data_IF_236691640861
#
_entry.id   IF_236691640861
#
_cell.length_a   1.000
_cell.length_b   1.000
_cell.length_c   1.000
_cell.angle_alpha   90.00
_cell.angle_beta   90.00
_cell.angle_gamma   90.00
#
_symmetry.space_group_name_H-M   'P 1'
#
loop_
_entity.id
_entity.type
_entity.pdbx_description
1 polymer ?
#
# COMPACT_ATOMS: atom_id res chain seq x y z
N UNK A 1 -7.94 -20.17 -10.10
CA UNK A 1 -6.77 -21.05 -9.75
C UNK A 1 -5.88 -19.83 -9.92
N UNK A 2 -4.65 -20.61 -8.73
CA UNK A 2 -3.57 -19.42 -9.07
C UNK A 2 -2.70 -19.30 -10.13
N UNK A 3 -2.36 -18.53 -11.18
CA UNK A 3 -1.48 -18.44 -12.40
C UNK A 3 -0.11 -18.18 -11.79
N UNK A 4 1.03 -18.80 -12.26
CA UNK A 4 2.33 -18.31 -12.08
C UNK A 4 2.88 -17.23 -12.55
N UNK A 5 2.56 -17.22 -13.74
CA UNK A 5 2.49 -15.87 -14.96
C UNK A 5 2.58 -14.73 -14.19
N UNK A 6 1.09 -14.49 -13.60
CA UNK A 6 0.47 -13.55 -12.99
C UNK A 6 1.37 -13.05 -11.68
N UNK A 7 1.68 -13.92 -10.76
CA UNK A 7 2.36 -13.94 -9.79
C UNK A 7 3.59 -13.34 -10.01
N UNK A 8 4.10 -14.20 -11.05
CA UNK A 8 5.26 -13.71 -11.43
C UNK A 8 5.67 -12.46 -11.40
N UNK A 9 4.68 -11.70 -12.69
CA UNK A 9 4.61 -10.33 -13.09
C UNK A 9 4.43 -9.46 -11.86
N UNK A 10 3.44 -9.55 -10.93
CA UNK A 10 3.50 -8.58 -9.67
C UNK A 10 4.99 -8.51 -9.08
N UNK A 11 5.49 -9.88 -8.73
CA UNK A 11 6.85 -9.40 -8.00
C UNK A 11 7.62 -8.85 -8.82
N UNK A 12 7.75 -9.15 -10.16
CA UNK A 12 8.34 -8.23 -10.77
C UNK A 12 8.18 -6.66 -10.64
N UNK A 13 6.81 -6.40 -10.95
CA UNK A 13 6.43 -5.05 -10.73
C UNK A 13 7.17 -4.11 -9.23
N UNK A 14 6.82 -5.06 -7.91
CA UNK A 14 7.31 -4.74 -6.72
C UNK A 14 8.85 -4.48 -6.92
N UNK A 15 9.47 -5.79 -7.46
CA UNK A 15 11.33 -5.41 -7.60
C UNK A 15 11.34 -3.95 -8.31
N UNK A 16 11.18 -3.96 -8.96
CA UNK A 16 10.81 -2.51 -9.86
C UNK A 16 10.73 -1.05 -9.45
N UNK A 17 9.28 -1.22 -8.48
CA UNK A 17 9.50 0.13 -7.58
C UNK A 17 10.75 0.14 -6.37
N UNK A 18 11.12 -1.01 -5.99
CA UNK A 18 12.30 -1.03 -5.10
C UNK A 18 13.45 -0.13 -5.90
N UNK A 19 14.10 -0.92 -6.86
CA UNK A 19 15.13 -0.06 -7.92
C UNK A 19 14.72 1.44 -7.74
N UNK A 20 13.46 1.74 -8.20
CA UNK A 20 13.43 3.22 -8.40
C UNK A 20 13.04 4.18 -7.01
N UNK A 21 12.97 3.24 -6.20
CA UNK A 21 13.44 4.19 -4.57
C UNK A 21 15.02 4.02 -4.34
N UNK A 22 15.90 2.73 -4.86
CA UNK A 22 17.25 2.85 -4.25
C UNK A 22 18.27 3.63 -4.91
N UNK A 23 17.67 5.16 -5.12
CA UNK A 23 19.08 6.10 -5.93
C UNK A 23 19.25 5.55 -6.62
N UNK A 24 18.26 5.28 -7.91
CA UNK A 24 19.21 4.44 -9.26
C UNK A 24 18.78 5.70 -9.95
N UNK A 25 19.95 5.87 -11.77
CA UNK A 25 20.08 6.86 -12.41
C UNK A 25 19.03 7.48 -12.56
N UNK A 26 19.05 8.69 -13.25
CA UNK A 26 17.51 8.88 -13.55
C UNK A 26 17.06 8.37 -14.70
N UNK A 27 17.36 8.53 -15.53
CA UNK A 27 16.95 7.36 -16.98
C UNK A 27 16.55 5.93 -16.69
N UNK A 28 17.16 5.23 -15.67
CA UNK A 28 16.17 3.85 -14.79
C UNK A 28 15.34 4.42 -13.84
N UNK A 29 15.16 5.61 -13.26
CA UNK A 29 13.96 6.14 -12.61
C UNK A 29 12.73 6.11 -13.70
N UNK A 30 13.14 7.29 -14.29
CA UNK A 30 11.63 7.65 -15.54
C UNK A 30 11.32 6.30 -16.42
N UNK A 31 12.39 5.67 -16.45
CA UNK A 31 11.82 4.54 -17.19
C UNK A 31 11.07 3.41 -16.30
N UNK A 32 11.08 3.16 -15.35
CA UNK A 32 10.42 2.23 -14.23
C UNK A 32 9.05 3.04 -14.28
N UNK A 33 8.84 4.38 -13.77
CA UNK A 33 8.03 5.06 -13.31
C UNK A 33 7.21 4.82 -14.03
N UNK A 34 7.34 4.92 -15.57
CA UNK A 34 6.18 4.90 -16.71
C UNK A 34 5.47 4.07 -17.18
N UNK A 35 5.44 2.51 -16.41
CA UNK A 35 4.71 1.84 -16.67
C UNK A 35 4.68 0.73 -15.03
N UNK A 36 5.69 0.97 -14.71
CA UNK A 36 5.70 -0.21 -13.17
C UNK A 36 4.27 -0.39 -12.63
N UNK A 37 3.21 0.47 -12.00
CA UNK A 37 2.25 0.50 -11.26
C UNK A 37 1.64 0.17 -12.58
N UNK A 38 1.02 0.75 -13.44
CA UNK A 38 0.13 -0.11 -14.32
C UNK A 38 0.09 -1.38 -14.51
N UNK A 39 1.08 -1.85 -14.93
CA UNK A 39 1.17 -3.49 -14.96
C UNK A 39 0.92 -3.94 -13.85
N UNK A 40 1.50 -3.61 -12.68
CA UNK A 40 1.33 -4.22 -11.25
C UNK A 40 -0.45 -4.11 -10.71
N UNK A 41 -1.36 -3.23 -11.44
CA UNK A 41 -2.44 -3.33 -11.69
C UNK A 41 -3.12 -4.66 -12.41
N UNK A 42 -2.74 -4.11 -14.02
CA UNK A 42 -3.01 -4.45 -15.18
C UNK A 42 -2.63 -6.70 -14.28
N UNK A 43 -1.64 -6.85 -14.16
CA UNK A 43 -1.44 -8.36 -13.61
C UNK A 43 -2.40 -8.82 -11.93
N UNK A 44 -2.93 -7.82 -11.30
CA UNK A 44 -3.80 -7.79 -10.49
C UNK A 44 -5.15 -7.93 -10.65
N UNK A 45 -5.66 -7.59 -11.87
CA UNK A 45 -6.69 -7.59 -12.54
C UNK A 45 -7.52 -8.47 -13.43
N UNK A 46 -6.19 -9.46 -13.71
CA UNK A 46 -6.11 -10.39 -14.38
C UNK A 46 -7.03 -12.10 -13.75
N UNK A 47 -7.22 -11.73 -12.45
CA UNK A 47 -7.91 -12.93 -11.85
C UNK A 47 -10.33 -12.49 -12.05
N UNK A 48 -10.02 -11.63 -12.53
CA UNK A 48 -11.22 -11.58 -12.45
C UNK A 48 -12.49 -12.28 -12.99
N UNK A 49 -12.84 -12.77 -12.35
CA UNK A 49 -13.81 -14.12 -13.04
C UNK A 49 -15.02 -14.37 -12.31
N UNK A 50 -15.98 -14.38 -13.67
CA UNK A 50 -17.66 -14.73 -13.01
C UNK A 50 -17.95 -15.00 -12.21
N UNK A 51 -17.55 -16.30 -11.18
CA UNK A 51 -17.88 -16.97 -10.24
C UNK A 51 -18.14 -15.30 -8.91
N UNK A 52 -17.03 -14.34 -9.23
CA UNK A 52 -17.14 -13.42 -8.39
C UNK A 52 -18.46 -12.37 -8.81
N UNK A 53 -19.22 -13.02 -9.54
CA UNK A 53 -20.37 -12.09 -9.30
C UNK A 53 -21.37 -12.61 -8.70
N UNK A 54 -21.50 -14.14 -8.15
CA UNK A 54 -22.68 -14.48 -7.23
C UNK A 54 -22.50 -14.11 -6.27
N UNK A 55 -21.62 -13.31 -5.81
CA UNK A 55 -21.76 -12.10 -4.44
C UNK A 55 -20.76 -10.97 -4.51
N UNK A 56 -21.20 -9.77 -5.22
CA UNK A 56 -20.04 -8.93 -5.02
C UNK A 56 -20.01 -8.49 -4.14
N UNK A 57 -21.08 -7.83 -2.98
CA UNK A 57 -20.28 -7.70 -1.76
C UNK A 57 -19.65 -8.23 -0.41
N UNK A 58 -19.66 -9.49 -1.27
CA UNK A 58 -18.89 -10.33 -0.11
C UNK A 58 -17.90 -10.48 -0.76
N UNK A 59 -17.14 -10.75 -2.10
CA UNK A 59 -16.12 -10.25 -2.95
C UNK A 59 -15.06 -8.75 -2.65
N UNK A 60 -16.10 -7.78 -2.55
CA UNK A 60 -15.37 -6.54 -1.88
C UNK A 60 -14.54 -6.34 -0.96
N UNK A 61 -16.12 -7.02 0.34
CA UNK A 61 -15.54 -7.22 1.92
C UNK A 61 -14.51 -7.66 2.02
N UNK A 62 -14.23 -8.93 1.60
CA UNK A 62 -13.36 -10.15 1.46
C UNK A 62 -11.80 -9.23 0.97
N UNK A 63 -11.84 -8.32 0.45
CA UNK A 63 -10.48 -7.05 -0.25
C UNK A 63 -10.67 -6.53 0.53
N UNK A 64 -11.35 -5.68 0.87
CA UNK A 64 -11.34 -4.57 1.72
C UNK A 64 -10.65 -4.80 3.02
N UNK A 65 -11.14 -5.89 3.61
CA UNK A 65 -11.02 -6.34 5.26
C UNK A 65 -9.48 -7.16 4.58
N UNK A 66 -9.12 -7.47 3.99
CA UNK A 66 -7.64 -8.03 3.62
C UNK A 66 -6.48 -7.05 3.08
N UNK A 67 -7.08 -5.94 2.99
CA UNK A 67 -6.07 -4.76 2.41
C UNK A 67 -5.77 -3.84 4.13
N UNK A 68 -6.85 -3.73 4.88
CA UNK A 68 -7.38 -2.79 5.88
C UNK A 68 -6.92 -3.42 7.09
N UNK A 69 -6.80 -4.89 7.28
CA UNK A 69 -6.27 -5.54 7.92
C UNK A 69 -4.95 -5.56 8.52
N UNK A 70 -3.70 -5.68 7.40
CA UNK A 70 -2.54 -5.13 7.49
C UNK A 70 -2.43 -4.36 7.20
N UNK A 71 -2.88 -2.99 6.97
CA UNK A 71 -3.19 -1.40 6.87
C UNK A 71 -2.69 -1.38 8.31
N UNK A 72 -3.96 -1.36 8.98
CA UNK A 72 -3.88 -0.64 10.38
C UNK A 72 -3.15 -1.83 11.47
N UNK A 73 -2.86 -2.79 11.16
CA UNK A 73 -1.67 -3.90 11.90
C UNK A 73 -0.31 -2.80 11.77
N UNK A 74 0.11 -2.81 10.77
CA UNK A 74 1.06 -2.37 10.79
C UNK A 74 1.44 -0.62 10.55
N UNK A 75 0.36 -0.13 10.28
CA UNK A 75 0.25 1.16 10.78
C UNK A 75 0.54 1.55 12.03
N UNK A 76 -0.54 0.97 13.43
CA UNK A 76 -0.34 0.83 14.67
C UNK A 76 1.23 0.58 14.87
N UNK A 77 1.83 -0.54 14.59
CA UNK A 77 3.32 -0.68 14.50
C UNK A 77 4.14 0.46 14.36
N UNK A 78 4.00 0.81 13.32
CA UNK A 78 4.84 2.44 12.96
C UNK A 78 4.68 3.49 13.88
N UNK A 79 3.39 3.94 14.48
CA UNK A 79 2.78 4.73 15.26
C UNK A 79 4.07 4.07 16.68
N UNK A 80 3.62 3.07 16.86
CA UNK A 80 4.24 2.68 18.26
C UNK A 80 5.45 2.60 18.49
N UNK A 81 6.12 2.66 17.21
CA UNK A 81 7.53 2.29 17.09
C UNK A 81 7.93 3.68 16.58
N UNK A 82 7.41 4.78 16.09
CA UNK A 82 7.92 6.15 15.91
C UNK A 82 8.92 6.40 16.73
N UNK A 83 9.14 6.28 17.64
CA UNK A 83 10.17 7.23 19.29
C UNK A 83 11.27 6.32 19.12
N UNK A 84 11.59 5.18 18.64
CA UNK A 84 12.45 4.41 18.70
C UNK A 84 12.82 4.53 17.16
N UNK A 85 11.87 4.81 15.98
CA UNK A 85 12.95 4.93 14.63
C UNK A 85 13.49 6.54 14.45
N UNK A 86 13.03 7.39 15.52
CA UNK A 86 13.66 8.58 15.77
C UNK A 86 15.04 8.48 16.16
N UNK A 87 15.27 7.78 17.22
CA UNK A 87 16.38 7.14 17.99
C UNK A 87 17.43 6.52 17.18
N UNK A 88 17.28 5.94 16.13
CA UNK A 88 17.45 5.37 14.96
C UNK A 88 18.03 6.02 14.00
N UNK A 89 17.95 7.44 13.38
CA UNK A 89 17.86 8.34 12.95
C UNK A 89 16.80 7.89 11.36
N UNK A 90 16.24 6.91 11.20
CA UNK A 90 15.64 6.59 10.08
C UNK A 90 14.43 7.30 9.59
N UNK A 91 14.22 8.32 10.27
CA UNK A 91 12.80 9.05 9.88
C UNK A 91 13.71 10.19 8.78
N UNK A 92 13.24 11.11 8.05
CA UNK A 92 13.86 11.63 6.89
C UNK A 92 13.37 13.32 7.45
N UNK A 93 14.17 14.13 7.00
CA UNK A 93 13.57 15.60 7.16
C UNK A 93 12.23 15.85 6.64
N UNK A 94 11.35 16.64 7.43
CA UNK A 94 11.62 17.47 8.26
C UNK A 94 11.29 16.53 9.95
N UNK A 95 10.72 15.29 9.43
CA UNK A 95 10.40 14.85 10.77
C UNK A 95 11.29 14.34 11.74
N UNK A 96 12.87 14.27 11.49
CA UNK A 96 14.15 13.75 12.56
C UNK A 96 13.53 14.70 13.57
N UNK A 97 13.72 15.70 14.20
CA UNK A 97 13.10 16.06 15.29
C UNK A 97 11.59 16.02 15.70
N UNK A 98 10.65 15.27 15.42
CA UNK A 98 9.04 15.16 15.59
C UNK A 98 8.80 14.11 16.64
N UNK A 99 9.27 14.24 18.15
CA UNK A 99 9.20 13.11 18.94
C UNK A 99 7.38 13.45 19.42
N UNK A 100 6.94 11.85 19.41
CA UNK A 100 5.78 11.97 20.12
C UNK A 100 5.60 11.59 20.95
N UNK A 101 4.74 12.56 21.65
CA UNK A 101 3.83 12.35 23.43
C UNK A 101 2.81 11.47 23.19
N UNK A 102 2.81 10.48 24.50
CA UNK A 102 1.25 9.35 24.21
C UNK A 102 0.29 9.96 24.22
N UNK A 103 -0.17 11.28 23.99
CA UNK A 103 -1.40 11.96 23.77
C UNK A 103 -1.49 11.51 22.31
N UNK A 104 -0.03 11.89 21.55
CA UNK A 104 -0.11 12.39 19.82
C UNK A 104 -0.18 10.96 19.10
N UNK A 105 0.79 9.92 19.93
CA UNK A 105 0.93 8.89 19.52
C UNK A 105 -0.42 7.66 19.65
N UNK A 106 -2.10 8.31 20.70
CA UNK A 106 -2.69 7.21 20.88
C UNK A 106 -3.91 8.30 19.87
N UNK A 107 -3.25 9.52 19.50
CA UNK A 107 -4.53 10.50 18.75
C UNK A 107 -3.97 9.55 17.11
N UNK A 108 -2.95 9.79 16.75
CA UNK A 108 -2.39 9.34 15.40
C UNK A 108 -3.05 7.84 15.24
N UNK A 109 -2.94 6.50 16.58
CA UNK A 109 -3.07 5.34 15.78
C UNK A 109 -4.67 5.55 16.65
N UNK A 110 -5.21 6.16 16.87
CA UNK A 110 -6.93 6.29 16.72
C UNK A 110 -7.04 6.65 15.23
N UNK A 111 -6.79 7.81 14.45
CA UNK A 111 -6.88 8.26 12.86
C UNK A 111 -6.36 7.43 11.99
N UNK A 112 -5.50 6.87 12.55
CA UNK A 112 -4.81 5.33 11.35
C UNK A 112 -6.20 4.88 10.80
N UNK A 113 -6.79 4.14 12.35
CA UNK A 113 -7.70 3.03 11.83
C UNK A 113 -9.22 3.75 10.91
N UNK A 114 -9.73 4.08 11.02
CA UNK A 114 -10.22 4.85 10.17
C UNK A 114 -10.32 5.53 8.89
N UNK A 115 -8.89 6.37 8.55
CA UNK A 115 -8.57 7.14 7.46
C UNK A 115 -8.27 6.49 6.18
N UNK A 116 -7.32 5.57 5.96
CA UNK A 116 -7.05 4.49 5.25
C UNK A 116 -5.89 5.49 4.02
N UNK A 117 -5.36 6.45 5.33
CA UNK A 117 -4.59 7.19 4.53
C UNK A 117 -3.47 7.39 5.77
N UNK A 118 -2.17 7.11 4.45
CA UNK A 118 -0.93 6.99 5.82
C UNK A 118 -0.53 8.19 6.72
N UNK A 119 -0.62 8.35 7.99
CA UNK A 119 -0.42 8.93 9.13
C UNK A 119 1.19 8.64 9.41
N UNK A 120 2.23 8.20 9.33
CA UNK A 120 3.40 8.08 9.36
C UNK A 120 4.28 8.01 7.88
N UNK A 121 5.09 8.47 7.68
CA UNK A 121 6.20 8.78 6.24
C UNK A 121 6.66 6.64 6.17
N UNK A 122 6.64 5.91 7.20
CA UNK A 122 7.20 4.49 6.83
C UNK A 122 5.84 3.52 6.39
N UNK A 123 5.27 4.47 6.26
CA UNK A 123 3.75 4.19 5.30
C UNK A 123 3.83 4.94 4.08
N UNK A 124 4.28 5.48 4.09
CA UNK A 124 4.56 5.79 2.60
C UNK A 124 4.13 5.17 1.36
N UNK A 125 4.54 3.73 0.97
CA UNK A 125 4.70 2.75 0.22
C UNK A 125 2.87 2.79 -0.14
N UNK A 126 1.80 2.97 1.04
CA UNK A 126 0.74 2.31 1.06
C UNK A 126 -0.37 3.15 0.53
N UNK A 127 0.29 4.48 0.10
CA UNK A 127 -0.60 5.13 -1.12
C UNK A 127 -1.46 4.59 -2.00
N UNK A 128 -0.65 3.19 -2.92
CA UNK A 128 -1.51 2.32 -3.70
C UNK A 128 -2.57 1.35 -3.21
N UNK A 129 -2.73 1.05 -2.18
CA UNK A 129 -3.78 0.13 -1.59
C UNK A 129 -5.04 1.09 -1.36
N UNK A 130 -4.96 2.33 -1.68
CA UNK A 130 -6.36 3.26 -1.61
C UNK A 130 -7.07 2.82 -2.88
N UNK A 131 -6.17 3.15 -3.87
CA UNK A 131 -6.22 2.94 -5.31
C UNK A 131 -6.50 1.86 -5.71
N UNK A 132 -6.32 0.55 -5.12
CA UNK A 132 -6.36 -0.99 -5.50
C UNK A 132 -7.54 -1.31 -4.75
N UNK A 133 -8.44 -0.99 -4.02
CA UNK A 133 -9.99 -0.83 -3.49
C UNK A 133 -11.07 -0.09 -4.58
N UNK A 134 -10.20 1.19 -5.23
CA UNK A 134 -10.94 2.18 -5.98
C UNK A 134 -10.91 1.42 -7.26
N UNK A 135 -10.04 0.77 -7.72
CA UNK A 135 -10.15 0.12 -8.89
C UNK A 135 -10.59 -1.71 -9.07
N UNK A 136 -10.86 -2.24 -7.94
CA UNK A 136 -11.54 -3.09 -8.11
C UNK A 136 -12.90 -2.91 -7.87
N UNK A 137 -14.08 -1.90 -7.36
CA UNK A 137 -14.77 -1.47 -7.18
C UNK A 137 -15.35 -1.08 -8.84
N UNK A 138 -14.60 -0.65 -10.04
CA UNK A 138 -15.04 -0.30 -10.94
C UNK A 138 -14.92 -1.69 -11.82
N UNK A 139 -13.67 -2.60 -11.44
CA UNK A 139 -13.79 -3.70 -12.32
C UNK A 139 -14.94 -4.57 -12.25
N UNK A 140 -16.24 -4.41 -11.25
CA UNK A 140 -17.20 -5.40 -10.86
C UNK A 140 -18.42 -4.80 -11.58
N UNK A 141 -18.17 -3.60 -12.84
CA UNK A 141 -19.17 -3.26 -13.85
C UNK A 141 -20.36 -2.28 -12.92
N UNK A 142 -19.79 -1.60 -12.15
CA UNK A 142 -21.42 -0.55 -11.39
C UNK A 142 -20.93 0.69 -12.11
N UNK A 143 -20.92 0.68 -13.38
CA UNK A 143 -21.40 1.60 -13.97
C UNK A 143 -21.88 1.20 -15.75
#
# INVERSE_FOLDING_TARGET
>A
MRNMLVDTGKGIAIILMCIGHAYCPDALFYFIYMFHMAFFFMMSGYFFSDKNLDNPKAFIWKRITGLWVPFVKWGLIFVLLHNIFLKLQLLPPPYENNVYSIREAMWKGLTTIPRFIPTEDMMGPYWFLSCFVFYKYFELGYF
#
